data_IF_386783260069
#
_entry.id   IF_386783260069
#
_cell.length_a   1.000
_cell.length_b   1.000
_cell.length_c   1.000
_cell.angle_alpha   90.00
_cell.angle_beta   90.00
_cell.angle_gamma   90.00
#
_symmetry.space_group_name_H-M   'P 1'
#
loop_
_entity.id
_entity.type
_entity.pdbx_description
1 polymer ?
#
# COMPACT_ATOMS: atom_id res chain seq x y z
N UNK A 1 9.55 -13.16 7.88
CA UNK A 1 8.21 -13.28 7.61
C UNK A 1 7.78 -14.21 7.81
N UNK A 2 8.45 -15.55 7.14
CA UNK A 2 7.78 -17.02 7.78
C UNK A 2 7.36 -17.64 8.90
N UNK A 3 8.53 -16.85 10.23
CA UNK A 3 8.21 -17.16 11.46
C UNK A 3 6.84 -16.11 12.21
N UNK A 4 7.01 -15.45 11.05
CA UNK A 4 5.39 -14.17 11.68
C UNK A 4 4.47 -15.06 11.17
N UNK A 5 4.11 -15.68 9.99
CA UNK A 5 2.47 -16.17 9.79
C UNK A 5 2.70 -16.93 10.37
N UNK A 6 3.88 -18.44 10.56
CA UNK A 6 3.38 -19.45 11.75
C UNK A 6 3.04 -19.28 13.11
N UNK A 7 3.37 -17.90 13.61
CA UNK A 7 3.53 -17.58 14.96
C UNK A 7 1.70 -17.23 15.20
N UNK A 8 1.57 -16.50 14.10
CA UNK A 8 -0.08 -15.75 14.03
C UNK A 8 -1.24 -17.00 13.40
N UNK A 9 -0.92 -18.27 12.86
CA UNK A 9 -1.64 -19.31 13.16
C UNK A 9 -1.60 -20.16 14.01
N UNK A 10 -1.12 -19.74 14.98
CA UNK A 10 -1.34 -20.51 16.53
C UNK A 10 -2.00 -19.81 17.71
N UNK A 11 -2.32 -18.65 17.39
CA UNK A 11 -3.04 -17.65 18.34
C UNK A 11 -4.70 -17.78 18.21
N UNK A 12 -5.19 -18.52 19.29
CA UNK A 12 -6.51 -18.56 19.63
C UNK A 12 -7.60 -16.94 18.99
N UNK A 13 -7.75 -16.83 17.72
CA UNK A 13 -8.22 -15.80 17.38
C UNK A 13 -9.50 -16.06 17.39
N UNK A 14 -10.82 -15.63 18.32
CA UNK A 14 -12.16 -15.55 17.72
C UNK A 14 -12.15 -14.41 16.47
N UNK A 15 -13.28 -15.93 15.88
CA UNK A 15 -13.36 -15.70 13.89
C UNK A 15 -14.25 -13.95 14.01
N UNK A 16 -14.27 -13.41 15.27
CA UNK A 16 -14.74 -12.23 14.75
C UNK A 16 -14.25 -11.22 14.96
N UNK A 17 -12.87 -11.58 15.33
CA UNK A 17 -11.42 -10.40 15.73
C UNK A 17 -10.49 -10.55 14.38
N UNK A 18 -10.16 -9.77 13.99
CA UNK A 18 -9.14 -9.50 12.77
C UNK A 18 -7.57 -9.03 13.11
N UNK A 19 -6.50 -8.93 12.48
CA UNK A 19 -5.42 -7.99 12.22
C UNK A 19 -5.37 -8.12 10.92
N UNK A 20 -5.30 -6.77 10.55
CA UNK A 20 -5.04 -6.75 9.07
C UNK A 20 -3.50 -6.76 9.07
N UNK A 21 -2.57 -7.05 7.98
CA UNK A 21 -1.17 -6.99 7.37
C UNK A 21 -0.79 -6.52 6.17
N UNK A 22 -0.11 -5.59 5.69
CA UNK A 22 -0.20 -5.01 4.84
C UNK A 22 1.34 -5.24 4.09
N UNK A 23 2.06 -5.26 3.23
CA UNK A 23 3.51 -5.12 2.92
C UNK A 23 3.36 -4.75 1.61
N UNK A 24 4.86 -3.38 1.04
CA UNK A 24 4.29 -3.22 -0.43
C UNK A 24 3.32 -2.73 -0.98
N UNK A 25 2.66 -3.21 -2.03
CA UNK A 25 1.72 -3.29 -2.87
C UNK A 25 0.30 -3.47 -1.99
N UNK A 26 0.43 -4.23 -1.44
CA UNK A 26 -0.59 -5.35 -0.39
C UNK A 26 -0.97 -4.06 0.53
N UNK A 27 -0.14 -2.83 1.16
CA UNK A 27 -0.08 -1.17 1.72
C UNK A 27 -1.49 -1.06 1.17
N UNK A 28 -2.21 -0.84 0.24
CA UNK A 28 -2.86 -0.46 -0.26
C UNK A 28 -4.53 -1.29 -0.06
N UNK A 29 -4.63 -2.48 -0.58
CA UNK A 29 -5.53 -3.13 0.08
C UNK A 29 -5.58 -3.07 1.26
N UNK A 30 -4.68 -2.70 2.25
CA UNK A 30 -4.83 -3.10 3.80
C UNK A 30 -5.54 -1.68 4.05
N UNK A 31 -5.20 -0.72 3.48
CA UNK A 31 -5.42 0.50 3.74
C UNK A 31 -7.04 0.33 3.40
N UNK A 32 -7.78 0.17 2.37
CA UNK A 32 -8.94 0.25 2.32
C UNK A 32 -9.92 -0.70 2.74
N UNK A 33 -9.26 -2.11 3.21
CA UNK A 33 -9.47 -2.99 4.86
C UNK A 33 -9.53 -2.57 5.78
N UNK A 34 -9.28 -1.25 5.96
CA UNK A 34 -9.40 -0.69 7.02
C UNK A 34 -10.50 0.21 7.57
N UNK A 35 -10.73 0.78 6.17
CA UNK A 35 -12.05 1.73 5.98
C UNK A 35 -13.11 1.06 6.18
N UNK A 36 -13.28 0.16 5.32
CA UNK A 36 -14.14 -0.78 5.18
C UNK A 36 -14.58 -1.51 7.02
N UNK A 37 -13.45 -1.66 7.29
CA UNK A 37 -13.70 -2.47 9.31
C UNK A 37 -14.43 -1.01 9.82
N UNK A 38 -13.58 0.22 9.79
CA UNK A 38 -13.97 1.03 10.35
C UNK A 38 -15.76 1.78 9.72
N UNK A 39 -16.39 1.07 8.58
CA UNK A 39 -17.68 1.74 8.10
C UNK A 39 -18.56 0.48 9.01
N UNK A 40 -18.05 -0.86 8.94
CA UNK A 40 -18.57 -2.30 9.66
C UNK A 40 -18.89 -1.98 10.93
N UNK A 41 -17.70 -1.61 11.95
CA UNK A 41 -17.58 -1.11 12.84
C UNK A 41 -19.08 -0.28 13.35
N UNK A 42 -19.62 0.69 12.47
CA UNK A 42 -20.45 1.76 12.36
C UNK A 42 -21.68 1.18 12.85
N UNK A 43 -21.61 -0.26 12.74
CA UNK A 43 -22.98 -0.72 12.35
C UNK A 43 -23.61 -1.18 13.97
N UNK A 44 -25.02 -1.63 14.26
CA UNK A 44 -25.28 -2.03 15.26
C UNK A 44 -25.29 -3.30 15.54
N UNK A 45 -24.97 -4.18 14.83
CA UNK A 45 -24.01 -5.59 15.07
C UNK A 45 -23.55 -5.61 13.56
N UNK A 46 -22.04 -5.54 14.16
CA UNK A 46 -20.85 -5.34 13.54
C UNK A 46 -20.78 -6.83 12.96
N UNK A 47 -20.11 -7.50 11.53
CA UNK A 47 -20.48 -8.78 11.48
C UNK A 47 -18.49 -9.23 11.92
N UNK A 48 -17.62 -8.49 11.87
CA UNK A 48 -16.24 -8.63 12.19
C UNK A 48 -16.29 -7.39 12.66
N UNK A 49 -15.04 -7.15 13.66
CA UNK A 49 -14.01 -6.06 14.37
C UNK A 49 -12.48 -6.23 13.73
N UNK A 50 -11.67 -5.34 13.69
CA UNK A 50 -10.65 -5.39 13.13
C UNK A 50 -9.49 -4.87 14.73
N UNK A 51 -8.93 -5.46 15.29
CA UNK A 51 -8.14 -4.93 16.39
C UNK A 51 -7.22 -3.98 16.30
N UNK A 52 -6.49 -4.41 15.05
CA UNK A 52 -4.97 -3.23 14.37
C UNK A 52 -4.98 -3.26 13.21
N UNK A 53 -3.73 -3.01 12.73
CA UNK A 53 -3.56 -3.16 11.50
C UNK A 53 -1.98 -2.49 11.26
N UNK A 54 -0.95 -3.08 10.70
CA UNK A 54 0.23 -3.30 10.35
C UNK A 54 0.76 -2.91 8.90
N UNK A 55 1.01 -1.92 8.07
CA UNK A 55 1.66 -1.67 7.54
C UNK A 55 3.32 -1.63 6.90
N UNK A 56 3.75 -2.80 6.65
CA UNK A 56 5.04 -2.18 6.24
C UNK A 56 5.54 -2.04 4.99
N UNK A 57 6.25 -0.54 4.89
CA UNK A 57 6.59 0.01 3.78
C UNK A 57 5.69 0.11 2.38
N UNK A 58 4.57 0.18 2.77
CA UNK A 58 2.85 -0.22 1.86
C UNK A 58 2.24 1.25 1.41
N UNK A 59 2.51 1.05 0.40
CA UNK A 59 1.49 1.57 -0.74
C UNK A 59 -0.14 2.11 -0.53
N UNK A 60 -0.48 3.16 -1.02
CA UNK A 60 -1.79 3.83 -0.77
C UNK A 60 -1.88 4.53 0.60
N UNK A 61 -0.71 5.24 0.90
CA UNK A 61 -1.10 6.51 1.76
C UNK A 61 -0.93 7.88 0.96
N UNK A 62 0.09 7.96 -0.05
CA UNK A 62 -0.47 8.99 -1.10
C UNK A 62 -0.37 8.80 -2.40
N UNK A 63 -1.45 8.63 -3.29
CA UNK A 63 -1.29 7.91 -4.96
C UNK A 63 -1.20 9.56 -5.80
N UNK A 64 -1.10 10.60 -4.98
CA UNK A 64 -0.74 11.58 -5.17
C UNK A 64 0.08 12.36 -5.24
N UNK A 65 1.23 11.89 -4.98
CA UNK A 65 2.90 12.41 -4.73
C UNK A 65 3.13 12.76 -6.42
N UNK A 66 4.07 13.58 -6.57
CA UNK A 66 4.84 13.61 -8.38
C UNK A 66 5.65 12.13 -8.01
N UNK A 67 5.59 11.58 -7.21
CA UNK A 67 6.27 10.22 -7.28
C UNK A 67 5.60 9.03 -8.03
N UNK A 68 4.52 9.08 -8.49
CA UNK A 68 3.12 8.30 -9.09
C UNK A 68 3.04 9.12 -10.49
N UNK A 69 3.75 10.35 -10.79
CA UNK A 69 3.19 10.91 -11.86
C UNK A 69 4.92 11.21 -12.96
N UNK A 70 5.88 11.32 -12.16
CA UNK A 70 6.95 11.26 -12.98
C UNK A 70 7.55 9.80 -13.91
N UNK A 71 7.33 9.67 -15.28
CA UNK A 71 7.80 8.65 -15.79
C UNK A 71 9.30 9.05 -15.52
N UNK A 72 9.53 7.21 -15.51
CA UNK A 72 11.07 6.88 -15.55
C UNK A 72 11.27 5.66 -15.58
N UNK A 73 12.39 5.44 -16.61
CA UNK A 73 13.23 4.42 -17.46
C UNK A 73 13.03 2.91 -16.86
N UNK A 74 13.40 3.35 -14.97
CA UNK A 74 13.63 2.15 -14.46
C UNK A 74 12.71 2.26 -12.63
N UNK A 75 12.00 1.95 -12.21
CA UNK A 75 11.30 2.15 -11.36
C UNK A 75 11.66 2.41 -9.80
N UNK A 76 12.96 0.95 -9.86
CA UNK A 76 13.58 0.71 -8.83
C UNK A 76 15.51 1.02 -9.26
N UNK A 77 15.85 1.22 -8.06
CA UNK A 77 17.42 1.42 -8.49
C UNK A 77 18.08 0.03 -8.04
N UNK A 78 17.32 -0.74 -7.50
CA UNK A 78 17.58 -1.81 -7.02
C UNK A 78 16.55 -3.23 -7.34
N UNK A 79 16.83 -4.65 -8.21
CA UNK A 79 16.24 -5.23 -9.15
C UNK A 79 15.24 -5.76 -7.63
N UNK A 80 13.91 -5.86 -7.35
CA UNK A 80 13.42 -6.58 -6.90
C UNK A 80 12.74 -7.63 -7.00
N UNK A 81 13.26 -8.43 -7.87
CA UNK A 81 13.29 -9.82 -8.46
C UNK A 81 14.31 -10.45 -9.02
N UNK A 82 14.51 -11.80 -8.71
CA UNK A 82 15.54 -12.50 -8.71
C UNK A 82 16.04 -12.52 -10.17
N UNK A 83 15.73 -12.08 -11.10
CA UNK A 83 16.24 -12.07 -12.55
C UNK A 83 17.14 -10.81 -12.90
N UNK A 84 16.96 -10.07 -12.02
CA UNK A 84 19.03 -9.57 -11.75
C UNK A 84 18.88 -7.73 -12.66
N UNK A 85 18.24 -7.50 -13.52
CA UNK A 85 17.57 -7.07 -15.07
C UNK A 85 17.18 -6.00 -14.06
N UNK A 86 17.48 -4.45 -14.33
CA UNK A 86 15.90 -3.48 -13.96
C UNK A 86 14.95 -3.38 -14.76
N UNK A 87 14.03 -3.60 -14.71
CA UNK A 87 13.00 -3.19 -16.06
C UNK A 87 13.21 -1.60 -16.72
N UNK A 88 13.37 -2.42 -18.02
CA UNK A 88 12.77 -0.55 -18.69
C UNK A 88 11.31 -0.53 -18.69
N UNK A 89 10.66 0.58 -18.03
CA UNK A 89 9.49 0.98 -18.37
C UNK A 89 8.56 0.71 -19.88
N UNK A 90 9.31 1.20 -20.99
CA UNK A 90 8.43 1.04 -22.15
C UNK A 90 8.83 -0.28 -22.77
N UNK A 91 9.11 -1.82 -21.91
CA UNK A 91 9.39 -2.98 -22.47
C UNK A 91 7.93 -3.42 -22.73
N UNK A 92 6.72 -2.79 -22.12
CA UNK A 92 5.26 -3.44 -22.34
C UNK A 92 4.18 -2.22 -22.68
N UNK A 93 4.93 -1.54 -23.19
CA UNK A 93 3.61 -1.10 -23.42
C UNK A 93 3.17 -1.21 -24.63
N UNK A 94 2.86 -1.97 -25.37
CA UNK A 94 2.43 -2.45 -26.41
C UNK A 94 1.43 -3.72 -25.91
N UNK A 95 2.18 -4.11 -24.88
CA UNK A 95 0.97 -4.63 -24.15
C UNK A 95 -0.10 -4.07 -23.33
N UNK A 96 0.19 -3.34 -22.92
CA UNK A 96 -0.51 -2.52 -21.71
C UNK A 96 -1.49 -1.72 -23.25
N UNK A 97 -1.53 -1.23 -23.78
CA UNK A 97 -1.85 -0.89 -24.98
C UNK A 97 -2.75 -2.05 -25.78
N UNK A 98 -2.54 -2.83 -26.15
CA UNK A 98 -3.34 -4.42 -26.09
C UNK A 98 -4.80 -4.31 -25.50
N UNK A 99 -3.76 -4.35 -23.74
CA UNK A 99 -4.90 -4.37 -22.73
C UNK A 99 -5.98 -3.24 -22.41
N UNK A 100 -5.42 -1.87 -22.87
CA UNK A 100 -6.63 -1.24 -23.37
C UNK A 100 -7.63 -0.95 -24.06
N UNK A 101 -6.90 -1.78 -25.10
CA UNK A 101 -7.49 -2.32 -26.12
C UNK A 101 -9.11 -2.92 -26.42
N UNK A 102 -9.18 -4.56 -25.22
CA UNK A 102 -9.88 -5.01 -25.22
C UNK A 102 -10.56 -5.01 -24.38
N UNK A 103 -11.89 -5.32 -24.27
CA UNK A 103 -13.22 -6.12 -22.82
C UNK A 103 -12.38 -6.94 -22.14
N UNK A 104 -11.57 -7.35 -22.43
CA UNK A 104 -11.12 -9.25 -22.03
C UNK A 104 -10.49 -8.78 -20.54
N UNK A 105 -11.72 -9.03 -19.47
CA UNK A 105 -10.73 -9.44 -17.89
C UNK A 105 -9.65 -10.23 -17.96
N UNK A 106 -8.63 -10.16 -17.61
CA UNK A 106 -7.72 -11.13 -17.26
C UNK A 106 -7.54 -11.10 -15.93
N UNK A 107 -8.16 -11.64 -15.09
CA UNK A 107 -8.68 -12.11 -13.82
C UNK A 107 -8.12 -13.55 -13.18
N UNK A 108 -7.71 -13.90 -13.67
CA UNK A 108 -7.44 -15.36 -13.73
C UNK A 108 -5.65 -14.97 -14.28
N UNK A 109 -5.22 -14.55 -14.36
CA UNK A 109 -3.71 -14.48 -14.26
C UNK A 109 -2.96 -15.07 -13.43
N UNK A 110 -2.32 -16.39 -13.45
CA UNK A 110 -1.28 -16.87 -12.90
C UNK A 110 -0.56 -16.43 -12.24
N UNK A 111 -0.39 -16.25 -11.07
CA UNK A 111 1.18 -16.00 -10.52
C UNK A 111 2.01 -16.73 -11.13
N UNK A 112 3.13 -16.66 -11.97
CA UNK A 112 3.48 -17.61 -12.64
C UNK A 112 5.68 -17.13 -12.27
N UNK A 113 5.91 -17.25 -11.51
CA UNK A 113 7.10 -17.61 -11.46
C UNK A 113 7.97 -17.61 -12.85
N UNK A 114 8.51 -16.26 -13.57
CA UNK A 114 9.56 -16.67 -14.95
C UNK A 114 8.52 -16.61 -15.93
N UNK A 115 9.48 -15.93 -17.20
CA UNK A 115 8.92 -15.74 -18.57
C UNK A 115 8.69 -16.80 -19.16
N UNK A 116 8.67 -18.15 -18.85
CA UNK A 116 7.85 -18.52 -19.58
C UNK A 116 6.42 -18.68 -20.18
N UNK A 117 5.93 -18.39 -21.11
CA UNK A 117 4.29 -17.78 -22.25
C UNK A 117 4.00 -16.60 -21.78
N UNK A 118 4.54 -15.94 -22.96
CA UNK A 118 3.70 -14.48 -23.12
C UNK A 118 2.97 -13.44 -21.98
N UNK A 119 3.34 -13.46 -21.26
CA UNK A 119 2.36 -13.15 -20.00
C UNK A 119 3.27 -12.36 -19.13
N UNK A 120 4.06 -11.14 -18.93
CA UNK A 120 4.65 -10.42 -18.18
C UNK A 120 3.65 -10.93 -16.43
N UNK A 121 5.06 -10.74 -15.28
CA UNK A 121 4.28 -10.90 -14.12
C UNK A 121 3.58 -9.69 -13.60
N UNK A 122 2.99 -9.75 -12.44
CA UNK A 122 2.40 -8.63 -12.14
C UNK A 122 3.31 -8.02 -11.16
N UNK A 123 4.29 -7.83 -11.13
CA UNK A 123 5.75 -7.30 -11.05
C UNK A 123 6.01 -6.35 -12.29
N UNK A 124 6.33 -6.93 -13.16
CA UNK A 124 6.57 -6.03 -14.42
C UNK A 124 5.39 -5.26 -14.99
N UNK A 125 4.45 -5.67 -14.85
CA UNK A 125 3.15 -4.61 -15.32
C UNK A 125 2.95 -3.42 -14.62
N UNK A 126 3.07 -4.07 -12.97
CA UNK A 126 3.09 -2.65 -12.06
C UNK A 126 4.58 -1.50 -12.18
N UNK A 127 5.74 -2.24 -12.73
CA UNK A 127 6.67 -1.65 -13.09
C UNK A 127 6.52 -0.44 -14.21
N UNK A 128 5.82 -1.32 -15.40
CA UNK A 128 5.56 -0.41 -16.02
C UNK A 128 4.76 0.41 -16.38
N UNK A 129 3.70 0.11 -15.45
CA UNK A 129 2.47 1.31 -15.20
C UNK A 129 2.95 2.48 -14.19
N UNK A 130 4.01 2.41 -13.26
CA UNK A 130 4.37 3.32 -12.78
C UNK A 130 5.54 3.65 -13.01
N UNK A 131 6.42 3.39 -14.00
CA UNK A 131 7.17 3.93 -14.77
C UNK A 131 6.92 4.93 -16.04
N UNK A 132 5.82 4.51 -16.77
CA UNK A 132 5.48 5.63 -17.58
C UNK A 132 4.78 6.27 -16.96
N UNK A 133 4.34 6.57 -15.42
CA UNK A 133 3.37 7.26 -15.24
C UNK A 133 1.76 7.38 -15.11
N UNK A 134 1.25 6.08 -15.41
CA UNK A 134 0.03 6.24 -15.58
C UNK A 134 -0.69 4.92 -14.35
N UNK A 135 -0.42 4.83 -13.39
CA UNK A 135 -0.48 4.13 -12.16
C UNK A 135 -2.39 4.29 -11.86
N UNK A 136 -2.40 5.97 -11.73
CA UNK A 136 -3.56 6.15 -11.44
C UNK A 136 -4.74 5.93 -12.50
N UNK A 137 -4.15 5.68 -13.90
CA UNK A 137 -4.89 5.21 -14.96
C UNK A 137 -5.68 3.54 -14.32
N UNK A 138 -4.59 2.70 -14.20
CA UNK A 138 -5.05 1.41 -13.88
C UNK A 138 -5.94 1.41 -12.34
N UNK A 139 -5.41 1.82 -11.53
CA UNK A 139 -6.62 1.98 -10.57
C UNK A 139 -7.81 2.55 -10.93
N UNK A 140 -8.09 3.29 -12.02
CA UNK A 140 -9.67 3.78 -12.20
C UNK A 140 -10.22 3.79 -13.47
N UNK A 141 -9.48 2.80 -14.35
CA UNK A 141 -9.90 2.49 -15.70
C UNK A 141 -9.80 4.12 -16.59
N UNK A 142 -9.34 5.26 -15.99
CA UNK A 142 -10.13 6.41 -16.63
C UNK A 142 -8.35 6.58 -17.38
N UNK A 143 -8.41 6.40 -18.64
CA UNK A 143 -7.11 6.78 -19.27
C UNK A 143 -6.71 8.41 -19.88
N UNK A 144 -5.82 8.70 -19.05
CA UNK A 144 -4.77 10.09 -19.28
C UNK A 144 -5.35 10.70 -17.61
N UNK A 145 -6.03 9.93 -16.74
CA UNK A 145 -6.73 10.72 -15.61
C UNK A 145 -4.73 10.63 -14.87
N UNK A 146 -3.88 10.49 -14.91
CA UNK A 146 -2.31 10.61 -14.64
C UNK A 146 -1.89 11.75 -14.88
N UNK A 147 -2.20 11.49 -16.12
CA UNK A 147 -1.69 12.87 -17.19
C UNK A 147 -2.55 14.47 -16.49
N UNK A 148 -4.24 14.10 -16.47
CA UNK A 148 -4.78 15.18 -16.14
C UNK A 148 -4.21 15.47 -14.59
N UNK A 149 -4.23 14.93 -13.45
CA UNK A 149 -3.87 15.20 -12.00
C UNK A 149 -2.34 15.67 -12.30
N UNK A 150 -1.54 15.21 -13.28
CA UNK A 150 -0.37 15.57 -12.78
C UNK A 150 0.20 17.28 -13.54
N UNK A 151 -0.81 17.51 -14.32
CA UNK A 151 -1.26 19.05 -14.69
C UNK A 151 -1.03 20.07 -13.66
N UNK A 152 -1.69 19.50 -12.41
CA UNK A 152 -1.86 20.14 -11.02
C UNK A 152 -1.09 20.25 -10.76
N UNK A 153 -0.42 21.17 -9.55
CA UNK A 153 0.11 20.97 -7.94
C UNK A 153 -0.13 20.13 -7.28
N UNK A 154 0.46 19.51 -6.19
CA UNK A 154 0.15 18.25 -5.56
C UNK A 154 -0.88 18.72 -4.59
N UNK A 155 -0.59 20.44 -4.33
CA UNK A 155 -2.17 20.71 -3.29
C UNK A 155 -3.03 21.11 -3.82
N UNK A 156 -3.45 21.13 -5.25
CA UNK A 156 -4.94 21.09 -5.75
C UNK A 156 -5.77 19.61 -6.61
N UNK A 157 -4.25 18.54 -6.07
CA UNK A 157 -4.90 17.03 -6.93
C UNK A 157 -6.08 16.97 -6.48
N UNK A 158 -6.19 16.82 -4.99
CA UNK A 158 -7.44 15.77 -4.60
C UNK A 158 -8.35 16.60 -4.71
N UNK A 159 -8.57 17.89 -5.12
CA UNK A 159 -9.70 18.45 -5.39
C UNK A 159 -10.37 18.36 -6.73
N UNK A 160 -9.34 17.70 -7.68
CA UNK A 160 -9.77 17.46 -9.01
C UNK A 160 -9.76 15.94 -9.36
N UNK A 161 -10.13 15.42 -8.25
CA UNK A 161 -10.50 13.79 -8.48
C UNK A 161 -12.01 14.04 -8.15
N UNK A 162 -12.29 13.47 -9.86
CA UNK A 162 -13.67 12.79 -10.15
C UNK A 162 -14.27 12.09 -9.08
N UNK A 163 -15.76 12.72 -8.56
CA UNK A 163 -16.02 11.92 -7.50
C UNK A 163 -16.33 10.48 -7.05
N UNK A 164 -16.77 9.81 -8.53
CA UNK A 164 -16.49 8.24 -8.40
C UNK A 164 -15.21 7.63 -8.16
N UNK A 165 -14.27 8.13 -8.43
CA UNK A 165 -12.75 7.77 -8.05
C UNK A 165 -12.00 8.02 -6.97
N UNK A 166 -12.95 8.73 -5.55
CA UNK A 166 -12.75 9.22 -4.02
C UNK A 166 -12.41 8.44 -3.57
N UNK A 167 -13.38 6.84 -3.98
CA UNK A 167 -13.33 6.09 -2.92
C UNK A 167 -12.11 5.15 -3.04
N UNK A 168 -11.15 5.15 -4.20
CA UNK A 168 -10.26 4.70 -4.47
C UNK A 168 -9.04 5.06 -3.94
N UNK A 169 -9.08 6.33 -3.44
CA UNK A 169 -7.81 6.89 -2.85
C UNK A 169 -8.06 7.27 -1.08
N UNK A 170 -7.30 6.04 -0.30
CA UNK A 170 -7.80 6.44 1.12
C UNK A 170 -7.40 7.11 1.66
N UNK A 171 -5.90 7.47 1.23
CA UNK A 171 -5.65 9.06 2.04
C UNK A 171 -6.74 10.16 2.20
N UNK A 172 -7.82 9.95 1.01
CA UNK A 172 -8.85 11.48 1.08
C UNK A 172 -9.58 10.74 2.38
N UNK A 173 -9.73 9.41 2.58
CA UNK A 173 -10.94 9.10 3.80
C UNK A 173 -10.32 9.48 5.16
N UNK A 174 -8.64 9.55 5.19
CA UNK A 174 -8.14 9.30 5.96
C UNK A 174 -8.24 11.22 6.47
N UNK A 175 -7.72 12.15 5.49
CA UNK A 175 -8.23 13.20 5.15
C UNK A 175 -9.12 14.20 5.72
N UNK A 176 -10.26 13.36 5.55
CA UNK A 176 -11.95 14.10 5.26
C UNK A 176 -11.81 15.01 7.22
N UNK A 177 -11.29 14.25 7.84
CA UNK A 177 -11.70 14.69 9.11
C UNK A 177 -12.39 14.38 9.50
N UNK A 178 -13.32 13.38 9.32
CA UNK A 178 -14.80 12.83 10.35
C UNK A 178 -14.00 12.83 11.42
N UNK A 179 -15.09 13.68 11.87
CA UNK A 179 -15.05 13.56 13.78
C UNK A 179 -15.59 12.12 14.71
N UNK A 180 -16.00 11.08 13.56
CA UNK A 180 -16.10 9.37 13.62
C UNK A 180 -14.60 8.87 13.89
N UNK A 181 -13.77 9.05 12.63
CA UNK A 181 -12.95 8.46 12.54
C UNK A 181 -11.81 7.50 13.90
N UNK A 182 -11.78 8.67 14.69
CA UNK A 182 -10.95 7.92 16.09
C UNK A 182 -11.17 7.20 16.72
N UNK A 183 -12.84 7.51 16.41
CA UNK A 183 -13.61 6.03 17.30
C UNK A 183 -14.01 4.97 16.66
N UNK A 184 -14.03 4.82 15.20
CA UNK A 184 -13.85 3.53 14.17
C UNK A 184 -13.08 2.97 13.73
N UNK A 185 -12.23 4.05 13.65
CA UNK A 185 -10.68 3.23 13.03
C UNK A 185 -10.07 2.04 14.14
N UNK A 186 -9.32 1.25 13.95
CA UNK A 186 -8.44 0.67 14.92
C UNK A 186 -7.16 1.20 14.47
N UNK A 187 -6.16 0.67 15.82
CA UNK A 187 -4.91 1.33 15.84
C UNK A 187 -4.28 0.51 15.37
N UNK A 188 -3.34 1.97 14.35
CA UNK A 188 -2.08 1.07 13.32
C UNK A 188 -0.83 1.81 13.79
N UNK A 189 -0.34 0.72 13.26
CA UNK A 189 1.40 0.88 12.79
C UNK A 189 2.01 0.78 11.87
N UNK A 190 2.60 1.80 11.33
CA UNK A 190 3.31 1.85 10.25
C UNK A 190 5.14 1.65 10.19
N UNK A 191 5.09 0.60 9.25
CA UNK A 191 6.78 0.64 9.59
C UNK A 191 7.70 0.95 8.69
N UNK A 192 8.75 1.65 8.01
CA UNK A 192 8.79 2.37 6.83
C UNK A 192 10.23 2.46 6.71
N UNK A 193 11.27 2.25 5.63
CA UNK A 193 12.62 2.92 5.97
C UNK A 193 12.21 4.50 4.87
N UNK A 194 13.25 5.07 5.59
CA UNK A 194 13.28 6.55 5.05
C UNK A 194 14.10 6.84 3.57
N UNK A 195 14.53 5.84 3.13
CA UNK A 195 15.35 5.53 2.07
C UNK A 195 14.62 4.67 0.69
N UNK A 196 13.53 4.74 1.20
CA UNK A 196 12.81 3.57 0.11
C UNK A 196 12.41 4.69 -1.03
N UNK A 197 12.65 3.92 -2.14
CA UNK A 197 12.84 4.55 -3.80
C UNK A 197 11.81 3.86 -4.44
N UNK A 198 10.81 3.08 -3.83
CA UNK A 198 9.87 2.23 -4.57
C UNK A 198 8.47 2.55 -4.01
N UNK A 199 8.38 2.74 -2.73
CA UNK A 199 7.16 3.16 -2.16
C UNK A 199 7.70 4.46 -1.34
N UNK A 200 7.28 5.81 -1.23
CA UNK A 200 7.96 7.37 -0.92
C UNK A 200 7.56 7.06 0.63
N UNK A 201 8.05 6.84 1.71
CA UNK A 201 8.25 7.40 2.77
C UNK A 201 7.40 8.28 3.21
N UNK A 202 6.94 9.55 2.39
CA UNK A 202 6.41 10.25 2.13
C UNK A 202 4.61 9.65 2.63
N UNK A 203 4.44 8.48 1.93
CA UNK A 203 2.76 7.90 1.83
C UNK A 203 2.65 7.48 3.38
N UNK A 204 3.82 6.95 4.34
CA UNK A 204 3.38 6.63 5.78
C UNK A 204 3.38 8.22 6.76
N UNK A 205 4.55 9.38 6.10
CA UNK A 205 4.21 10.21 6.87
C UNK A 205 2.89 10.68 6.81
N UNK A 206 2.15 10.65 5.81
CA UNK A 206 1.20 11.63 5.62
C UNK A 206 -0.13 10.79 6.22
N UNK A 207 -0.14 9.33 6.08
CA UNK A 207 -0.69 8.61 6.64
C UNK A 207 -0.85 8.94 8.35
N UNK A 208 0.17 8.82 8.38
CA UNK A 208 0.55 8.87 9.94
C UNK A 208 -0.17 10.83 10.75
N UNK A 209 0.08 11.50 9.99
CA UNK A 209 -0.52 12.86 10.59
C UNK A 209 -1.88 13.19 9.90
N UNK A 210 -2.33 12.45 9.06
CA UNK A 210 -3.82 12.74 9.00
C UNK A 210 -4.79 11.89 10.01
N UNK A 211 -4.06 10.15 10.29
CA UNK A 211 -4.92 9.76 11.50
C UNK A 211 -4.64 10.67 13.06
N UNK A 212 -3.43 10.97 13.06
CA UNK A 212 -2.57 11.83 14.55
C UNK A 212 -3.85 12.80 14.19
N UNK A 213 -4.19 14.34 13.44
CA UNK A 213 -4.99 15.02 13.52
C UNK A 213 -6.24 14.78 13.40
N UNK A 214 -6.94 13.52 12.93
CA UNK A 214 -8.48 13.35 13.23
C UNK A 214 -8.28 12.19 14.88
N UNK A 215 -7.31 12.26 15.85
CA UNK A 215 -7.83 12.10 17.08
C UNK A 215 -7.46 10.05 17.26
N UNK A 216 -7.22 9.33 15.65
CA UNK A 216 -7.00 7.98 15.77
C UNK A 216 -5.44 7.65 16.58
N UNK A 217 -5.57 6.26 16.49
CA UNK A 217 -4.28 5.74 17.47
C UNK A 217 -2.98 5.30 16.10
N UNK A 218 -2.37 6.28 16.31
CA UNK A 218 -1.02 5.55 14.96
C UNK A 218 0.36 5.70 15.44
N UNK A 219 0.88 5.11 15.61
CA UNK A 219 2.62 4.59 15.58
C UNK A 219 3.41 4.37 14.24
N UNK A 220 4.45 5.24 14.19
CA UNK A 220 5.42 4.96 12.74
C UNK A 220 6.57 4.86 13.23
N UNK A 221 7.01 3.65 12.99
CA UNK A 221 8.23 3.19 13.18
C UNK A 221 8.90 3.66 12.04
N UNK A 222 9.91 4.34 11.75
CA UNK A 222 11.11 4.42 11.08
C UNK A 222 12.18 4.05 10.96
N UNK A 223 12.79 3.19 9.73
CA UNK A 223 14.13 2.79 9.76
C UNK A 223 14.76 3.44 8.95
N UNK A 224 16.15 3.87 9.80
CA UNK A 224 16.97 5.12 9.48
C UNK A 224 17.78 3.98 8.14
N UNK A 225 17.97 5.03 7.48
CA UNK A 225 18.44 4.52 5.83
C UNK A 225 17.80 3.10 5.29
N UNK A 226 16.81 2.71 5.91
CA UNK A 226 16.05 1.64 5.30
C UNK A 226 15.66 2.03 3.76
N UNK A 227 15.74 1.01 3.12
CA UNK A 227 15.58 0.52 1.69
C UNK A 227 13.42 -0.05 1.88
N UNK A 228 13.38 -0.17 0.44
CA UNK A 228 11.96 -0.88 0.50
C UNK A 228 12.10 -2.19 1.18
N UNK A 229 13.24 -2.61 1.52
CA UNK A 229 13.32 -3.82 1.79
C UNK A 229 13.59 -3.85 3.37
N UNK A 230 13.29 -2.89 4.11
CA UNK A 230 14.34 -2.43 4.98
C UNK A 230 15.69 -3.04 5.28
N UNK A 231 16.45 -2.46 4.32
CA UNK A 231 17.98 -2.94 4.31
C UNK A 231 18.49 -1.60 4.26
N UNK A 232 19.63 -1.67 5.01
CA UNK A 232 20.82 -0.70 4.85
C UNK A 232 21.85 -1.26 4.43
N UNK A 233 22.48 -0.70 3.30
CA UNK A 233 23.59 -0.90 2.55
C UNK A 233 23.53 -2.18 2.28
N UNK A 234 22.11 -2.94 1.84
CA UNK A 234 22.17 -4.04 1.42
C UNK A 234 22.17 -5.54 2.21
N UNK A 235 22.08 -5.23 3.80
CA UNK A 235 21.91 -6.35 4.03
C UNK A 235 20.39 -5.30 5.28
N UNK A 236 19.84 -6.34 5.90
CA UNK A 236 18.65 -6.67 6.94
C UNK A 236 19.08 -5.51 7.88
N UNK A 237 18.10 -4.58 8.13
CA UNK A 237 18.54 -3.63 9.02
C UNK A 237 18.34 -4.75 10.52
N UNK A 238 19.10 -4.15 11.63
CA UNK A 238 18.77 -4.66 12.87
C UNK A 238 17.34 -4.15 13.61
N UNK A 239 16.90 -2.94 12.98
CA UNK A 239 16.24 -1.89 13.44
C UNK A 239 14.75 -2.60 12.56
N UNK A 240 14.88 -3.03 11.35
CA UNK A 240 14.02 -3.78 10.80
C UNK A 240 13.41 -4.91 11.44
N UNK A 241 14.61 -5.74 12.06
CA UNK A 241 13.99 -7.07 12.95
C UNK A 241 13.07 -6.56 13.75
N UNK A 242 14.02 -5.77 15.11
CA UNK A 242 13.32 -4.98 16.11
C UNK A 242 12.17 -4.32 15.96
N UNK A 243 11.44 -3.59 15.23
CA UNK A 243 10.42 -3.81 14.19
C UNK A 243 9.35 -4.78 14.06
N UNK A 244 9.97 -5.57 13.14
CA UNK A 244 9.02 -7.37 13.31
C UNK A 244 8.56 -7.49 14.72
N UNK A 245 9.36 -7.78 15.50
CA UNK A 245 9.20 -8.03 17.20
C UNK A 245 8.37 -6.91 17.66
N UNK A 246 8.53 -5.84 17.67
CA UNK A 246 7.59 -4.57 17.78
C UNK A 246 5.99 -5.08 17.46
N UNK A 247 6.06 -5.20 16.19
CA UNK A 247 5.01 -5.69 15.55
C UNK A 247 3.78 -6.48 15.66
N UNK A 248 4.43 -7.90 16.26
CA UNK A 248 4.01 -9.14 16.97
C UNK A 248 3.68 -8.77 18.34
N UNK A 249 3.73 -7.96 19.45
CA UNK A 249 3.97 -7.69 20.69
C UNK A 249 2.85 -6.69 20.82
N UNK A 250 3.41 -5.85 20.06
CA UNK A 250 1.84 -4.59 19.77
C UNK A 250 0.61 -5.20 19.37
N UNK A 251 0.55 -5.94 18.54
CA UNK A 251 -0.74 -6.62 18.21
C UNK A 251 -0.90 -7.45 19.21
N UNK A 252 -0.41 -8.03 19.94
CA UNK A 252 -0.92 -9.03 21.15
C UNK A 252 -1.27 -8.24 22.33
N UNK A 253 -0.73 -6.94 22.66
CA UNK A 253 -0.93 -6.26 23.10
C UNK A 253 -2.34 -5.25 23.25
N UNK A 254 -3.30 -5.38 21.88
CA UNK A 254 -4.53 -5.05 21.48
C UNK A 254 -5.70 -5.69 21.70
N UNK A 255 -4.94 -7.31 22.30
CA UNK A 255 -6.01 -8.42 22.43
C UNK A 255 -6.92 -8.00 23.29
N UNK A 256 -7.80 -7.73 24.41
CA UNK A 256 -8.52 -7.91 25.49
C UNK A 256 -7.95 -9.01 26.41
N UNK A 257 -7.47 -9.10 27.54
CA UNK A 257 -7.39 -9.93 28.05
C UNK A 257 -8.63 -11.01 28.39
N UNK A 258 -8.15 -12.31 27.32
CA UNK A 258 -9.55 -13.31 27.48
C UNK A 258 -10.15 -13.65 28.85
#
# INVERSE_FOLDING_TARGET
MKALFSYLLTLPIPHHQLFLAGFSGGGYPLRLAAVLAAEEKRRADPRFTVQGWVSFFGMGGDFLLDHWFTPRDTVTRQPLWPDGEPHKAEAWSHILEEWYGTDTEYSDLPYTEGLDGHIPSRGRVWESLHGLACFNDALTSDRGLSERLAAHPYTERPATIPEPYRAIYPQLYFESGSDTLPLTLSPCLLIHGDRDDVVPYEESLRTSSALKASGASVELMTIRGGDHNLCVDGAESPDALKAYEYAVTWMLGLVPAL
#
